data_IF_313061607499
#
_entry.id   IF_313061607499
#
_cell.length_a   1.000
_cell.length_b   1.000
_cell.length_c   1.000
_cell.angle_alpha   90.00
_cell.angle_beta   90.00
_cell.angle_gamma   90.00
#
_symmetry.space_group_name_H-M   'P 1'
#
loop_
_entity.id
_entity.type
_entity.pdbx_description
1 polymer ?
#
# COMPACT_ATOMS: atom_id res chain seq x y z
N UNK A 1 -2.27 24.63 -14.63
CA UNK A 1 -2.34 23.09 -13.81
C UNK A 1 -1.24 22.21 -14.73
N UNK A 2 -0.36 21.62 -13.77
CA UNK A 2 0.47 20.92 -15.08
C UNK A 2 -0.15 19.18 -15.21
N UNK A 3 -0.95 19.04 -16.23
CA UNK A 3 -1.06 17.82 -16.18
C UNK A 3 0.01 16.44 -15.74
N UNK A 4 -1.23 16.05 -14.77
CA UNK A 4 -0.64 14.80 -14.03
C UNK A 4 -0.11 13.85 -15.49
N UNK A 5 1.02 12.99 -15.40
CA UNK A 5 0.93 11.58 -16.31
C UNK A 5 0.22 10.62 -16.06
N UNK A 6 -1.27 11.03 -14.90
CA UNK A 6 -1.99 10.13 -14.68
C UNK A 6 -3.52 10.60 -15.48
N UNK A 7 -3.77 9.42 -16.29
CA UNK A 7 -4.97 9.03 -16.68
C UNK A 7 -6.06 8.61 -15.81
N UNK A 8 -7.06 9.33 -15.03
CA UNK A 8 -7.81 8.40 -14.47
C UNK A 8 -9.34 8.40 -15.20
N UNK A 9 -9.77 6.63 -15.38
CA UNK A 9 -10.43 6.81 -16.45
C UNK A 9 -12.03 7.38 -16.61
N UNK A 10 -12.69 7.20 -14.72
CA UNK A 10 -13.83 8.11 -14.67
C UNK A 10 -14.10 8.14 -13.58
N UNK A 11 -14.78 8.25 -12.71
CA UNK A 11 -15.36 8.55 -11.20
C UNK A 11 -15.73 7.94 -10.56
N UNK A 12 -16.41 6.72 -11.47
CA UNK A 12 -16.89 5.05 -10.77
C UNK A 12 -15.48 4.60 -10.38
N UNK A 13 -14.96 4.36 -11.49
CA UNK A 13 -13.31 3.47 -11.32
C UNK A 13 -12.46 4.43 -9.81
N UNK A 14 -12.65 5.34 -9.90
CA UNK A 14 -11.78 5.83 -9.13
C UNK A 14 -12.05 5.98 -7.70
N UNK A 15 -13.83 5.95 -7.29
CA UNK A 15 -14.15 5.05 -6.17
C UNK A 15 -13.76 3.96 -5.84
N UNK A 16 -14.19 3.40 -6.54
CA UNK A 16 -13.52 1.57 -6.39
C UNK A 16 -12.08 1.20 -6.17
N UNK A 17 -11.08 1.90 -6.51
CA UNK A 17 -10.05 2.19 -6.41
C UNK A 17 -9.57 2.93 -5.06
N UNK A 18 -10.43 3.88 -4.15
CA UNK A 18 -10.35 4.60 -3.51
C UNK A 18 -11.25 3.60 -2.11
N UNK A 19 -11.95 2.77 -2.29
CA UNK A 19 -12.41 1.78 -1.81
C UNK A 19 -11.39 0.66 -1.45
N UNK A 20 -10.61 0.23 -2.54
CA UNK A 20 -9.76 -0.92 -2.67
C UNK A 20 -8.04 -0.42 -1.56
N UNK A 21 -8.21 0.96 -1.84
CA UNK A 21 -7.02 1.69 -0.93
C UNK A 21 -7.64 1.65 0.30
N UNK A 22 -8.72 2.29 0.50
CA UNK A 22 -9.20 2.27 2.15
C UNK A 22 -9.06 0.51 2.59
N UNK A 23 -9.21 -0.56 1.77
CA UNK A 23 -9.46 -2.34 2.28
C UNK A 23 -7.76 -1.94 2.87
N UNK A 24 -6.96 -1.74 1.54
CA UNK A 24 -5.51 -2.15 1.91
C UNK A 24 -5.02 -1.76 2.70
N UNK A 25 -5.52 -0.38 3.68
CA UNK A 25 -5.08 0.15 4.52
C UNK A 25 -5.05 -0.19 6.04
N UNK A 26 -6.38 -0.69 5.91
CA UNK A 26 -7.28 -1.52 7.07
C UNK A 26 -6.62 -2.47 7.25
N UNK A 27 -6.82 -3.65 6.09
CA UNK A 27 -5.50 -4.91 6.31
C UNK A 27 -4.32 -4.57 7.30
N UNK A 28 -3.29 -3.86 6.78
CA UNK A 28 -2.07 -3.11 6.79
C UNK A 28 -2.41 -3.11 8.36
N UNK A 29 -3.18 -2.26 8.94
CA UNK A 29 -3.48 -1.70 10.18
C UNK A 29 -3.88 -2.84 11.06
N UNK A 30 -4.49 -4.04 10.80
CA UNK A 30 -5.12 -5.52 11.74
C UNK A 30 -3.82 -5.88 12.23
N UNK A 31 -2.38 -6.21 11.27
CA UNK A 31 -1.64 -6.75 12.26
C UNK A 31 -0.97 -5.50 12.84
N UNK A 32 -0.78 -4.55 12.85
CA UNK A 32 0.06 -3.60 13.38
C UNK A 32 0.37 -3.30 14.91
N UNK A 33 -0.95 -3.80 15.81
CA UNK A 33 -0.71 -3.46 17.13
C UNK A 33 0.14 -4.79 17.51
N UNK A 34 0.06 -5.59 16.98
CA UNK A 34 1.00 -7.49 17.47
C UNK A 34 2.42 -7.14 16.84
N UNK A 35 2.50 -6.15 15.35
CA UNK A 35 4.10 -5.74 14.99
C UNK A 35 4.87 -5.09 15.97
N UNK A 36 4.06 -4.11 15.96
CA UNK A 36 4.51 -2.82 17.50
C UNK A 36 4.72 -3.60 18.82
N UNK A 37 4.04 -4.79 19.45
CA UNK A 37 4.02 -5.03 20.25
C UNK A 37 5.47 -5.60 20.32
N UNK A 38 5.63 -6.50 19.03
CA UNK A 38 6.84 -7.59 19.03
C UNK A 38 8.19 -6.48 18.83
N UNK A 39 8.31 -5.91 18.17
CA UNK A 39 8.85 -4.32 18.05
C UNK A 39 9.29 -3.80 18.94
N UNK A 40 8.73 -3.53 20.32
CA UNK A 40 8.78 -3.32 21.91
C UNK A 40 9.71 -3.80 22.11
N UNK A 41 10.12 -5.64 22.23
CA UNK A 41 10.41 -6.39 23.32
C UNK A 41 12.17 -6.53 22.35
N UNK A 42 12.34 -5.69 21.24
CA UNK A 42 13.55 -5.45 20.83
C UNK A 42 14.33 -4.07 21.43
N UNK A 43 15.15 -4.25 21.72
CA UNK A 43 16.04 -3.08 22.99
C UNK A 43 16.47 -2.30 22.35
N UNK A 44 17.35 -2.54 21.16
CA UNK A 44 17.83 -1.43 20.66
C UNK A 44 17.25 -1.31 18.78
N UNK A 45 16.69 -0.55 18.06
CA UNK A 45 16.30 -0.78 16.74
C UNK A 45 16.31 0.53 15.96
N UNK A 46 17.42 1.03 15.21
CA UNK A 46 17.60 1.95 14.41
C UNK A 46 16.17 2.05 13.74
N UNK A 47 15.42 3.68 13.48
CA UNK A 47 14.50 3.99 13.26
C UNK A 47 14.17 3.61 11.55
N UNK A 48 15.08 3.49 10.19
CA UNK A 48 14.32 2.82 9.69
C UNK A 48 14.34 1.00 9.13
N UNK A 49 15.15 0.85 10.76
CA UNK A 49 14.82 -0.53 10.28
C UNK A 49 13.52 -0.65 10.93
N UNK A 50 13.37 -0.32 12.29
CA UNK A 50 11.99 -0.38 12.87
C UNK A 50 10.51 -0.17 12.01
N UNK A 51 10.56 1.21 11.10
CA UNK A 51 9.76 1.04 10.24
C UNK A 51 9.46 0.14 9.05
N UNK A 52 10.55 -0.46 8.41
CA UNK A 52 10.67 -1.71 7.48
C UNK A 52 10.09 -3.23 8.15
N UNK A 53 10.55 -3.10 9.39
CA UNK A 53 10.10 -4.56 10.37
C UNK A 53 8.66 -4.34 10.50
N UNK A 54 8.07 -3.17 11.22
CA UNK A 54 6.84 -2.96 11.24
C UNK A 54 5.81 -3.03 10.05
N UNK A 55 6.75 -2.83 8.82
CA UNK A 55 5.59 -2.94 7.80
C UNK A 55 5.63 -4.38 7.25
N UNK A 56 6.26 -5.19 7.23
CA UNK A 56 6.52 -6.43 7.33
C UNK A 56 5.51 -6.98 8.09
N UNK A 57 6.07 -6.94 9.81
CA UNK A 57 5.22 -7.82 10.50
C UNK A 57 3.39 -7.30 10.92
N UNK A 58 3.41 -6.22 10.00
CA UNK A 58 2.00 -6.29 9.86
C UNK A 58 1.29 -6.43 9.11
N UNK A 59 1.60 -7.38 8.23
CA UNK A 59 1.43 -8.25 7.04
C UNK A 59 1.06 -10.03 7.51
N UNK A 60 2.59 -10.42 8.39
CA UNK A 60 2.65 -11.63 8.57
C UNK A 60 1.75 -11.96 9.87
N UNK A 61 1.46 -10.51 10.57
CA UNK A 61 0.06 -11.19 12.22
C UNK A 61 -1.59 -10.87 11.34
N UNK A 62 -1.37 -10.98 10.09
CA UNK A 62 -3.17 -11.56 9.68
C UNK A 62 -3.30 -12.91 9.78
N UNK A 63 -4.42 -13.19 9.94
CA UNK A 63 -4.93 -14.57 9.33
C UNK A 63 -4.48 -14.66 8.00
N UNK A 64 -5.01 -16.30 7.66
CA UNK A 64 -4.52 -16.45 6.54
C UNK A 64 -6.01 -16.07 5.39
N UNK A 65 -7.22 -15.71 5.55
CA UNK A 65 -8.20 -14.99 4.78
C UNK A 65 -7.71 -13.54 4.68
N UNK A 66 -7.24 -12.91 5.99
CA UNK A 66 -6.89 -11.40 5.92
C UNK A 66 -5.27 -11.15 4.91
N UNK A 67 -4.55 -12.29 5.07
CA UNK A 67 -3.52 -12.17 4.54
C UNK A 67 -3.97 -12.21 2.88
N UNK A 68 -4.57 -13.56 2.29
CA UNK A 68 -4.78 -13.45 1.64
C UNK A 68 -5.74 -12.36 0.19
N UNK A 69 -6.66 -11.47 1.24
CA UNK A 69 -6.87 -10.90 0.62
C UNK A 69 -6.23 -9.33 0.75
N UNK A 70 -5.07 -9.04 1.50
CA UNK A 70 -4.11 -8.41 1.45
C UNK A 70 -3.53 -8.48 -0.14
N UNK A 71 -2.95 -9.19 -0.40
CA UNK A 71 -2.36 -9.44 -1.74
C UNK A 71 -3.04 -9.30 -2.57
N UNK A 72 -4.17 -10.12 -2.51
CA UNK A 72 -5.58 -9.10 -4.01
C UNK A 72 -5.59 -8.35 -4.07
N UNK A 73 -5.99 -7.31 -3.06
CA UNK A 73 -6.18 -5.97 -2.95
C UNK A 73 -5.00 -5.02 -3.39
N UNK A 74 -3.80 -5.58 -2.72
CA UNK A 74 -2.65 -4.83 -2.84
C UNK A 74 -2.65 -5.04 -4.34
N UNK A 75 -2.20 -6.60 -5.40
CA UNK A 75 -2.42 -6.25 -6.76
C UNK A 75 -3.58 -5.27 -7.51
N UNK A 76 -4.52 -5.58 -7.32
CA UNK A 76 -5.32 -4.54 -7.83
C UNK A 76 -5.31 -3.00 -8.05
N UNK A 77 -4.68 -2.72 -6.77
CA UNK A 77 -4.48 -1.41 -6.35
C UNK A 77 -3.27 -0.75 -7.32
N UNK A 78 -2.15 -1.71 -7.61
CA UNK A 78 -1.25 -0.98 -7.65
C UNK A 78 -1.08 -1.34 -9.38
N UNK A 79 -1.93 -2.91 -9.93
CA UNK A 79 -1.82 -2.64 -11.01
C UNK A 79 -2.91 -1.42 -11.71
N UNK A 80 -3.79 -0.94 -10.86
CA UNK A 80 -4.71 -0.10 -11.65
C UNK A 80 -4.03 1.25 -11.93
N UNK A 81 -3.25 1.55 -10.67
CA UNK A 81 -1.99 2.71 -10.66
C UNK A 81 -1.04 2.86 -11.57
N UNK A 82 -0.41 1.48 -12.15
CA UNK A 82 0.74 1.22 -13.04
C UNK A 82 0.00 1.48 -14.44
N UNK A 83 -1.14 0.82 -14.73
CA UNK A 83 -2.28 0.77 -15.68
C UNK A 83 -2.22 2.44 -16.11
N UNK A 84 -2.68 3.43 -14.96
CA UNK A 84 -3.30 4.50 -15.00
C UNK A 84 -2.01 5.43 -15.48
N UNK A 85 -0.92 5.54 -14.93
CA UNK A 85 0.91 6.02 -14.98
C UNK A 85 0.87 5.48 -16.30
N UNK A 86 1.12 4.32 -17.24
CA UNK A 86 1.53 3.85 -18.32
C UNK A 86 0.44 4.69 -19.57
N UNK A 87 -0.97 4.76 -19.19
CA UNK A 87 -2.04 5.12 -20.34
C UNK A 87 -1.71 6.78 -20.24
N UNK A 88 -1.51 7.10 -18.97
CA UNK A 88 -1.14 9.13 -18.88
C UNK A 88 -0.27 9.32 -19.38
N UNK A 89 1.08 8.47 -20.24
CA UNK A 89 2.21 8.90 -20.70
C UNK A 89 3.22 8.93 -20.18
N UNK A 90 3.21 8.58 -19.10
CA UNK A 90 4.38 7.71 -18.46
C UNK A 90 5.72 8.61 -18.15
N UNK A 91 5.80 10.06 -17.97
CA UNK A 91 6.76 10.80 -17.74
C UNK A 91 6.77 10.75 -15.98
N UNK A 92 7.48 10.30 -15.59
CA UNK A 92 8.11 10.59 -14.27
C UNK A 92 8.69 11.98 -14.54
N UNK A 93 9.12 13.11 -14.19
CA UNK A 93 9.20 14.68 -14.34
C UNK A 93 10.94 13.55 -14.32
N UNK A 94 11.88 14.01 -14.84
CA UNK A 94 12.87 13.45 -14.90
C UNK A 94 13.62 14.42 -13.47
N UNK A 95 13.71 13.35 -12.34
CA UNK A 95 14.50 14.05 -11.45
C UNK A 95 15.55 13.56 -11.36
N UNK A 96 16.50 14.67 -11.62
CA UNK A 96 17.62 14.53 -11.20
C UNK A 96 17.84 15.61 -10.58
#
# INVERSE_FOLDING_TARGET
MRKLGFAIPDEETLKQVAKEFVEWDTLWRKGRDSAEDTLEQVSEIEPEVYIALRRILSILYLDDHDYDRYWTVSREVTDFFRKAFREGKGRNPKVY
#
